data_IF_895305694367
#
_entry.id   IF_895305694367
#
_cell.length_a   1.000
_cell.length_b   1.000
_cell.length_c   1.000
_cell.angle_alpha   90.00
_cell.angle_beta   90.00
_cell.angle_gamma   90.00
#
_symmetry.space_group_name_H-M   'P 1'
#
loop_
_entity.id
_entity.type
_entity.pdbx_description
1 polymer ?
#
# COMPACT_ATOMS: atom_id res chain seq x y z
N UNK A 1 2.02 11.87 58.37
CA UNK A 1 1.96 12.53 57.27
C UNK A 1 3.71 13.15 56.90
N UNK A 2 4.35 12.34 56.39
CA UNK A 2 5.42 13.08 55.86
C UNK A 2 5.81 12.42 54.49
N UNK A 3 4.36 12.93 53.15
CA UNK A 3 5.24 12.28 51.87
C UNK A 3 4.85 12.95 50.94
N UNK A 4 4.67 14.74 51.64
CA UNK A 4 4.30 15.89 50.31
C UNK A 4 5.67 16.74 50.52
N UNK A 5 6.59 16.10 50.20
CA UNK A 5 8.01 16.72 50.22
C UNK A 5 8.57 16.62 49.26
N UNK A 6 8.79 14.83 48.80
CA UNK A 6 9.73 14.36 47.93
C UNK A 6 9.02 14.33 46.18
N UNK A 7 8.20 14.90 46.31
CA UNK A 7 7.81 15.38 44.37
C UNK A 7 8.29 16.41 43.76
N UNK A 8 8.56 17.33 44.78
CA UNK A 8 8.90 18.94 44.21
C UNK A 8 10.36 19.29 43.53
N UNK A 9 11.26 18.11 43.69
CA UNK A 9 12.80 18.38 43.05
C UNK A 9 13.24 17.61 42.05
N UNK A 10 12.03 16.90 41.29
CA UNK A 10 12.15 16.37 39.77
C UNK A 10 11.95 17.35 38.60
N UNK A 11 11.41 18.74 39.16
CA UNK A 11 10.99 19.75 37.56
C UNK A 11 12.12 20.36 38.41
N UNK A 12 13.43 20.57 37.85
CA UNK A 12 14.00 21.99 37.61
C UNK A 12 13.18 22.84 36.24
N UNK A 13 13.37 24.02 36.79
CA UNK A 13 12.37 24.95 35.55
C UNK A 13 13.39 25.10 34.92
N UNK A 14 13.12 24.76 33.31
CA UNK A 14 13.64 24.62 31.85
C UNK A 14 14.54 26.08 32.00
N UNK A 15 15.48 25.71 31.39
CA UNK A 15 16.08 27.52 31.47
C UNK A 15 15.42 28.10 30.01
N UNK A 16 15.46 29.35 30.24
CA UNK A 16 14.75 30.25 29.55
C UNK A 16 15.50 30.08 27.63
N UNK A 17 16.81 29.59 27.67
CA UNK A 17 17.55 29.24 26.59
C UNK A 17 17.19 27.63 25.89
N UNK A 18 16.79 27.00 26.78
CA UNK A 18 16.13 25.64 26.45
C UNK A 18 15.13 25.70 25.90
N UNK A 19 13.89 26.54 25.95
CA UNK A 19 12.72 26.99 25.79
C UNK A 19 12.71 27.54 24.30
N UNK A 20 13.82 28.57 24.48
CA UNK A 20 14.37 29.23 23.06
C UNK A 20 14.72 28.35 21.94
N UNK A 21 15.37 27.71 22.29
CA UNK A 21 15.76 26.24 21.28
C UNK A 21 14.87 25.20 21.26
N UNK A 22 13.87 24.96 22.16
CA UNK A 22 13.23 23.92 21.46
C UNK A 22 12.03 24.85 20.90
N UNK A 23 12.04 25.62 21.19
CA UNK A 23 10.57 26.83 20.14
C UNK A 23 11.24 26.68 18.79
N UNK A 24 12.40 26.94 18.85
CA UNK A 24 13.41 27.11 17.51
C UNK A 24 13.38 25.58 16.36
N UNK A 25 13.16 24.56 16.95
CA UNK A 25 13.60 23.54 16.89
C UNK A 25 11.86 22.65 16.27
N UNK A 26 11.02 23.25 16.97
CA UNK A 26 9.50 23.49 16.78
C UNK A 26 8.97 24.22 15.57
N UNK A 27 9.62 25.27 15.05
CA UNK A 27 9.61 26.00 13.94
C UNK A 27 10.18 25.88 12.79
N UNK A 28 11.75 24.66 12.86
CA UNK A 28 11.93 24.45 12.00
C UNK A 28 11.33 22.91 11.60
N UNK A 29 10.79 21.90 12.61
CA UNK A 29 10.32 20.94 12.11
C UNK A 29 9.39 21.09 10.90
N UNK A 30 8.74 21.49 10.53
CA UNK A 30 7.65 21.68 9.57
C UNK A 30 8.20 22.11 8.18
N UNK A 31 9.24 23.25 8.33
CA UNK A 31 10.71 23.18 7.34
C UNK A 31 10.71 21.87 6.75
N UNK A 32 11.31 20.82 7.63
CA UNK A 32 12.16 19.73 7.20
C UNK A 32 11.09 18.59 6.80
N UNK A 33 10.16 18.79 7.23
CA UNK A 33 8.97 17.89 6.31
C UNK A 33 8.39 18.22 4.79
N UNK A 34 8.74 19.45 4.41
CA UNK A 34 7.88 19.92 3.61
C UNK A 34 9.62 19.38 2.20
N UNK A 35 10.49 19.26 2.92
CA UNK A 35 11.83 19.41 1.72
C UNK A 35 11.94 17.91 1.27
N UNK A 36 11.21 16.57 1.98
CA UNK A 36 11.68 15.34 1.61
C UNK A 36 10.53 15.03 0.06
N UNK A 37 9.87 16.16 -0.02
CA UNK A 37 8.15 16.33 -1.13
C UNK A 37 8.49 16.77 -2.20
N UNK A 38 9.49 16.39 -3.35
CA UNK A 38 9.79 17.23 -4.25
C UNK A 38 8.89 16.06 -5.48
N UNK A 39 8.20 14.92 -5.06
CA UNK A 39 7.45 14.31 -6.32
C UNK A 39 6.01 13.55 -4.82
N UNK A 40 4.96 14.71 -4.75
CA UNK A 40 3.84 14.19 -3.54
C UNK A 40 2.86 14.00 -4.24
N UNK A 41 2.85 13.34 -5.49
CA UNK A 41 1.72 13.19 -6.07
C UNK A 41 1.45 11.51 -5.38
N UNK A 42 2.11 10.79 -5.20
CA UNK A 42 1.76 9.13 -4.78
C UNK A 42 2.85 9.01 -3.75
N UNK A 43 3.35 9.76 -3.02
CA UNK A 43 4.01 9.13 -1.38
C UNK A 43 4.81 8.23 -1.72
N UNK A 44 5.19 8.47 -2.59
CA UNK A 44 6.26 7.10 -3.13
C UNK A 44 5.61 6.21 -4.32
N UNK A 45 4.60 6.52 -4.90
CA UNK A 45 4.13 5.64 -5.95
C UNK A 45 4.30 6.64 -7.36
N UNK A 46 4.49 5.95 -8.55
CA UNK A 46 4.57 6.82 -9.95
C UNK A 46 3.47 6.60 -10.64
N UNK A 47 2.86 7.89 -10.94
CA UNK A 47 1.77 7.76 -11.69
C UNK A 47 1.93 7.40 -13.30
N UNK A 48 0.73 6.16 -14.25
CA UNK A 48 0.66 6.01 -15.42
C UNK A 48 1.69 4.56 -15.61
N UNK A 49 2.04 4.05 -14.44
CA UNK A 49 2.89 2.54 -14.82
C UNK A 49 2.17 1.89 -15.64
N UNK A 50 0.95 2.08 -14.64
CA UNK A 50 -0.10 0.58 -15.60
C UNK A 50 -1.34 1.26 -16.07
N UNK A 51 -2.21 0.67 -16.78
CA UNK A 51 -3.55 1.20 -17.40
C UNK A 51 -4.56 0.85 -15.67
N UNK A 52 -3.53 0.34 -14.99
CA UNK A 52 -4.75 0.49 -13.88
C UNK A 52 -4.34 1.16 -12.55
N UNK A 53 -2.87 1.58 -12.19
CA UNK A 53 -2.01 2.04 -11.47
C UNK A 53 -2.90 3.33 -10.76
N UNK A 54 -2.95 4.13 -11.41
CA UNK A 54 -4.15 5.65 -11.46
C UNK A 54 -5.31 5.16 -10.53
N UNK A 55 -5.69 4.14 -10.88
CA UNK A 55 -6.92 3.59 -9.67
C UNK A 55 -6.95 3.38 -8.78
N UNK A 56 -5.90 2.72 -8.13
CA UNK A 56 -5.41 2.84 -6.93
C UNK A 56 -4.56 3.68 -6.48
N UNK A 57 -3.78 4.32 -6.96
CA UNK A 57 -2.96 5.84 -6.56
C UNK A 57 -3.63 7.14 -6.09
N UNK A 58 -5.48 6.83 -6.97
CA UNK A 58 -6.12 7.75 -6.41
C UNK A 58 -7.05 7.44 -5.63
N UNK A 59 -7.17 5.75 -5.24
CA UNK A 59 -7.45 5.61 -3.84
C UNK A 59 -6.36 5.95 -2.61
N UNK A 60 -5.53 5.48 -2.58
CA UNK A 60 -4.07 5.57 -2.15
C UNK A 60 -4.16 7.46 -1.32
N UNK A 61 -4.06 8.60 -2.53
CA UNK A 61 -4.14 9.55 -1.95
C UNK A 61 -5.41 10.25 -1.18
N UNK A 62 -6.74 9.57 -1.71
CA UNK A 62 -7.83 10.14 -0.90
C UNK A 62 -7.87 9.41 0.44
N UNK A 63 -7.59 8.42 0.44
CA UNK A 63 -7.67 7.57 1.75
C UNK A 63 -6.21 8.79 2.93
N UNK A 64 -5.15 8.85 2.33
CA UNK A 64 -4.27 10.03 3.21
C UNK A 64 -4.70 11.47 3.25
N UNK A 65 -6.01 11.90 2.60
CA UNK A 65 -6.00 13.25 2.83
C UNK A 65 -7.19 12.99 4.32
N UNK A 66 -7.74 11.60 3.83
CA UNK A 66 -8.93 11.43 4.85
C UNK A 66 -8.46 11.17 6.39
N UNK A 67 -7.31 10.42 6.17
CA UNK A 67 -6.65 9.89 7.80
C UNK A 67 -5.98 11.14 8.05
N UNK A 68 -5.40 11.96 7.22
CA UNK A 68 -4.64 13.38 7.64
C UNK A 68 -5.58 14.33 7.83
N UNK A 69 -7.23 14.41 7.93
CA UNK A 69 -7.70 15.22 8.78
C UNK A 69 -8.70 14.52 9.42
N UNK A 70 -8.51 13.43 9.68
CA UNK A 70 -9.27 12.55 11.24
C UNK A 70 -8.41 12.81 12.02
N UNK A 71 -7.05 12.40 11.95
CA UNK A 71 -6.20 12.55 12.30
C UNK A 71 -5.62 13.90 13.19
N UNK A 72 -5.67 15.01 12.51
CA UNK A 72 -5.06 16.09 12.71
C UNK A 72 -6.15 16.85 14.06
N UNK A 73 -7.90 16.24 13.68
CA UNK A 73 -8.63 16.51 14.32
C UNK A 73 -9.04 16.10 15.85
N UNK A 74 -8.45 14.36 15.49
CA UNK A 74 -8.19 13.91 16.57
C UNK A 74 -7.38 14.46 17.86
N UNK A 75 -6.16 14.44 17.23
CA UNK A 75 -4.59 15.16 17.23
C UNK A 75 -5.20 16.64 18.66
N UNK A 76 -5.83 17.13 17.62
CA UNK A 76 -6.43 18.25 18.73
C UNK A 76 -7.25 18.09 19.30
N UNK A 77 -8.64 16.91 19.89
CA UNK A 77 -8.93 16.83 20.76
C UNK A 77 -8.36 16.00 21.80
N UNK A 78 -7.19 15.52 21.91
CA UNK A 78 -6.04 14.99 22.76
C UNK A 78 -5.69 16.32 23.60
N UNK A 79 -4.87 16.94 22.72
CA UNK A 79 -3.99 18.13 23.02
C UNK A 79 -4.98 19.17 23.71
N UNK A 80 -5.99 19.39 23.30
CA UNK A 80 -6.74 20.27 23.53
C UNK A 80 -7.52 20.58 25.57
N UNK A 81 -7.74 18.99 25.90
CA UNK A 81 -7.69 19.17 27.37
C UNK A 81 -6.55 19.26 28.07
N UNK A 82 -5.37 18.55 27.15
CA UNK A 82 -3.79 18.38 27.97
C UNK A 82 -3.29 20.02 28.47
N UNK A 83 -3.55 21.00 27.63
CA UNK A 83 -2.88 21.98 27.44
C UNK A 83 -4.23 22.66 28.27
N UNK A 84 -5.36 23.19 28.30
CA UNK A 84 -6.40 23.86 28.70
C UNK A 84 -7.41 23.47 29.92
N UNK A 85 -7.22 22.55 30.06
CA UNK A 85 -7.89 21.99 31.28
C UNK A 85 -7.15 20.86 32.20
N UNK A 86 -5.96 21.41 32.33
CA UNK A 86 -5.39 21.41 33.37
C UNK A 86 -5.62 21.31 34.85
N UNK A 87 -5.87 20.81 35.94
CA UNK A 87 -5.38 20.69 37.41
C UNK A 87 -4.94 21.96 37.61
N UNK A 88 -6.06 22.87 38.48
CA UNK A 88 -5.27 24.54 39.46
C UNK A 88 -5.55 24.35 40.43
N UNK A 89 -4.90 25.27 41.20
CA UNK A 89 -5.00 25.14 42.53
C UNK A 89 -6.07 24.97 43.59
N UNK A 90 -6.77 25.89 42.61
CA UNK A 90 -8.33 26.24 43.27
C UNK A 90 -9.72 25.25 42.27
N UNK A 91 -9.02 24.04 41.82
CA UNK A 91 -9.82 23.02 41.45
C UNK A 91 -10.56 22.32 41.99
N UNK A 92 -12.00 22.02 41.97
CA UNK A 92 -12.43 21.40 42.84
C UNK A 92 -11.65 19.27 42.83
N UNK A 93 -11.83 18.57 43.91
CA UNK A 93 -11.25 17.47 43.82
C UNK A 93 -11.58 16.07 42.66
N UNK A 94 -12.98 16.35 42.68
CA UNK A 94 -13.46 15.39 41.55
C UNK A 94 -14.05 16.74 40.29
N UNK A 95 -13.91 16.63 39.16
CA UNK A 95 -14.33 17.33 38.04
C UNK A 95 -16.11 16.78 37.53
N UNK A 96 -17.09 17.35 37.33
CA UNK A 96 -17.97 17.42 36.32
C UNK A 96 -17.86 16.29 36.11
N UNK A 97 -19.07 15.08 36.38
CA UNK A 97 -19.08 14.09 35.73
C UNK A 97 -20.17 13.99 35.18
N UNK A 98 -20.32 14.10 33.26
CA UNK A 98 -21.11 13.90 32.29
C UNK A 98 -21.59 12.60 31.96
N UNK A 99 -22.50 11.62 32.19
CA UNK A 99 -23.43 10.74 32.01
C UNK A 99 -23.32 10.24 30.83
N UNK A 100 -23.58 11.29 30.63
CA UNK A 100 -24.14 11.04 28.56
C UNK A 100 -24.68 12.65 27.64
N UNK A 101 -24.56 12.36 26.41
CA UNK A 101 -24.39 13.68 25.65
C UNK A 101 -25.02 13.48 24.55
N UNK A 102 -26.37 12.87 24.32
CA UNK A 102 -27.55 12.12 23.13
C UNK A 102 -26.69 12.94 21.85
N UNK A 103 -26.51 14.70 21.37
CA UNK A 103 -25.95 15.20 20.39
C UNK A 103 -24.81 14.59 19.87
N UNK A 104 -23.85 14.74 20.99
CA UNK A 104 -22.45 14.79 20.65
C UNK A 104 -22.14 12.65 20.16
N UNK A 105 -22.77 11.87 21.35
CA UNK A 105 -23.08 10.25 20.77
C UNK A 105 -23.47 10.06 19.66
N UNK A 106 -24.71 10.67 18.87
CA UNK A 106 -25.07 10.88 17.33
C UNK A 106 -24.32 11.16 16.56
N UNK A 107 -23.28 12.32 16.98
CA UNK A 107 -22.62 13.13 15.83
C UNK A 107 -21.18 12.24 16.04
N UNK A 108 -20.52 11.68 16.99
CA UNK A 108 -19.65 10.78 16.76
C UNK A 108 -19.35 9.52 16.30
N UNK A 109 -20.91 8.97 15.84
CA UNK A 109 -21.48 7.81 15.24
C UNK A 109 -21.98 7.76 13.98
N UNK A 110 -22.22 8.82 13.38
CA UNK A 110 -22.58 9.48 12.43
C UNK A 110 -21.35 9.39 11.09
N UNK A 111 -20.89 10.24 11.67
CA UNK A 111 -19.55 11.10 11.04
C UNK A 111 -19.17 9.62 10.46
N UNK A 112 -18.29 9.16 11.48
CA UNK A 112 -17.29 8.25 11.19
C UNK A 112 -17.92 6.94 9.77
N UNK A 113 -19.84 6.93 10.55
CA UNK A 113 -20.09 5.75 9.41
C UNK A 113 -20.34 6.45 7.74
N UNK A 114 -20.56 7.56 7.78
CA UNK A 114 -20.56 8.24 6.56
C UNK A 114 -19.04 8.25 5.50
N UNK A 115 -18.34 8.44 6.65
CA UNK A 115 -16.92 8.48 6.23
C UNK A 115 -16.61 6.89 5.47
N UNK A 116 -16.67 6.07 6.41
CA UNK A 116 -16.62 4.48 6.12
C UNK A 116 -17.22 4.11 4.60
N UNK A 117 -18.81 4.84 4.45
CA UNK A 117 -19.81 4.32 3.29
C UNK A 117 -18.96 5.45 1.97
N UNK A 118 -18.24 5.94 2.44
CA UNK A 118 -17.84 7.63 1.04
C UNK A 118 -16.69 6.24 0.70
N UNK A 119 -15.65 6.06 1.33
CA UNK A 119 -14.10 5.30 1.13
C UNK A 119 -14.88 3.93 0.33
N UNK A 120 -16.11 2.92 0.97
CA UNK A 120 -16.23 1.93 0.54
C UNK A 120 -16.99 1.74 -0.77
N UNK A 121 -17.48 3.02 -1.49
CA UNK A 121 -18.57 3.70 -3.03
C UNK A 121 -17.23 3.29 -3.35
N UNK A 122 -16.03 4.45 -3.35
CA UNK A 122 -15.00 4.92 -4.03
C UNK A 122 -14.31 3.32 -4.11
N UNK A 123 -13.76 2.58 -3.35
CA UNK A 123 -13.27 2.12 -3.29
C UNK A 123 -13.81 0.55 -4.50
N UNK A 124 -15.03 0.57 -4.06
CA UNK A 124 -16.00 -0.84 -4.75
C UNK A 124 -15.98 -0.25 -6.52
N UNK A 125 -16.05 0.95 -6.50
CA UNK A 125 -15.63 1.73 -7.88
C UNK A 125 -14.63 1.50 -8.50
N UNK A 126 -13.42 1.89 -7.75
CA UNK A 126 -11.89 1.43 -8.18
C UNK A 126 -11.56 -0.07 -8.55
N UNK A 127 -12.25 -0.92 -7.43
CA UNK A 127 -11.94 -2.25 -7.69
C UNK A 127 -12.39 -2.99 -8.61
N UNK A 128 -14.18 -2.78 -9.13
CA UNK A 128 -14.96 -2.95 -10.56
C UNK A 128 -13.73 -2.39 -11.97
N UNK A 129 -13.08 -1.82 -11.98
CA UNK A 129 -12.49 -1.11 -13.16
C UNK A 129 -11.08 -2.36 -13.19
N UNK A 130 -10.50 -2.23 -11.81
CA UNK A 130 -9.31 -3.17 -11.65
C UNK A 130 -9.19 -4.41 -11.85
N UNK A 131 -10.55 -5.03 -11.60
CA UNK A 131 -10.45 -6.15 -11.88
C UNK A 131 -11.57 -6.71 -12.80
N UNK A 132 -12.19 -5.63 -13.72
CA UNK A 132 -12.64 -5.73 -15.14
C UNK A 132 -11.84 -6.86 -15.72
N UNK A 133 -12.64 -7.69 -16.41
CA UNK A 133 -12.35 -8.83 -17.67
C UNK A 133 -12.53 -8.30 -19.00
N UNK A 134 -11.88 -7.94 -20.23
CA UNK A 134 -12.42 -7.90 -21.56
C UNK A 134 -11.83 -8.57 -22.27
N UNK A 135 -12.78 -8.81 -23.20
CA UNK A 135 -12.35 -10.00 -24.42
C UNK A 135 -11.25 -9.43 -25.17
N UNK A 136 -10.71 -8.13 -25.52
CA UNK A 136 -9.87 -7.12 -26.00
C UNK A 136 -8.52 -7.65 -25.39
N UNK A 137 -7.57 -8.61 -24.79
CA UNK A 137 -6.66 -8.97 -24.51
C UNK A 137 -5.76 -9.23 -25.74
N UNK A 138 -4.62 -8.99 -25.68
CA UNK A 138 -3.69 -9.24 -27.07
C UNK A 138 -2.68 -10.70 -26.67
N UNK A 139 -2.37 -10.66 -25.27
CA UNK A 139 -1.59 -11.68 -25.05
C UNK A 139 -2.36 -12.42 -23.79
N UNK A 140 -1.81 -13.74 -23.23
CA UNK A 140 -2.31 -14.43 -22.34
C UNK A 140 -0.66 -14.70 -21.64
N UNK A 141 -0.41 -14.90 -20.52
CA UNK A 141 0.26 -15.65 -19.23
C UNK A 141 0.28 -15.98 -18.66
N UNK A 142 0.25 -17.07 -18.22
CA UNK A 142 0.02 -18.12 -16.84
C UNK A 142 0.70 -17.23 -15.53
N UNK A 143 0.53 -17.50 -14.47
CA UNK A 143 1.13 -17.08 -12.98
C UNK A 143 0.41 -18.13 -11.97
N UNK A 144 2.08 -18.80 -12.24
CA UNK A 144 1.65 -19.76 -10.94
C UNK A 144 2.58 -19.71 -9.76
N UNK A 145 2.28 -19.60 -8.66
CA UNK A 145 2.86 -19.69 -7.22
C UNK A 145 2.96 -21.08 -6.81
N UNK A 146 4.39 -21.46 -6.71
CA UNK A 146 4.69 -22.43 -5.77
C UNK A 146 5.82 -22.01 -4.51
N UNK A 147 5.70 -23.17 -3.93
CA UNK A 147 6.51 -22.95 -2.52
C UNK A 147 8.28 -23.47 -3.28
N UNK A 148 8.95 -22.38 -2.74
CA UNK A 148 8.89 -20.73 -3.02
C UNK A 148 9.00 -20.44 -4.48
N UNK A 149 8.74 -20.03 -5.35
CA UNK A 149 8.99 -19.13 -6.40
C UNK A 149 7.42 -19.16 -7.38
N UNK A 150 8.23 -18.44 -8.33
CA UNK A 150 7.12 -18.65 -9.20
C UNK A 150 7.47 -18.97 -10.27
N UNK A 151 6.23 -19.48 -11.27
CA UNK A 151 6.36 -20.06 -12.78
C UNK A 151 5.35 -19.36 -13.63
N UNK A 152 6.06 -18.84 -14.72
CA UNK A 152 5.80 -17.84 -15.79
C UNK A 152 5.11 -18.80 -17.00
N UNK A 153 3.93 -19.29 -17.88
CA UNK A 153 4.16 -19.47 -19.25
C UNK A 153 3.90 -18.99 -20.04
N UNK A 154 3.96 -18.67 -21.17
CA UNK A 154 3.79 -18.23 -22.68
C UNK A 154 3.33 -18.52 -23.37
N UNK A 155 1.84 -18.80 -23.16
CA UNK A 155 1.02 -19.95 -24.30
C UNK A 155 1.16 -19.93 -25.65
N UNK A 156 1.09 -18.50 -26.11
CA UNK A 156 1.63 -18.12 -27.61
C UNK A 156 2.80 -18.79 -28.54
N UNK A 157 3.71 -19.54 -27.25
CA UNK A 157 5.16 -19.71 -27.51
C UNK A 157 5.15 -21.27 -27.00
N UNK A 158 4.13 -21.56 -27.27
CA UNK A 158 3.75 -23.05 -26.64
C UNK A 158 3.24 -23.37 -25.53
N UNK A 159 3.13 -24.65 -25.33
CA UNK A 159 2.85 -25.41 -23.88
C UNK A 159 3.67 -25.39 -23.18
N UNK A 160 4.89 -25.60 -23.44
CA UNK A 160 5.97 -25.97 -23.30
C UNK A 160 7.14 -24.49 -23.03
N UNK A 161 6.44 -23.61 -22.89
CA UNK A 161 7.03 -22.25 -23.13
C UNK A 161 6.78 -21.73 -21.51
N UNK A 162 7.58 -22.31 -20.82
CA UNK A 162 7.51 -22.13 -19.01
C UNK A 162 8.96 -21.55 -18.56
N UNK A 163 9.25 -20.63 -17.85
CA UNK A 163 9.92 -20.31 -16.56
C UNK A 163 9.40 -20.37 -15.00
N UNK A 164 10.31 -21.00 -14.74
CA UNK A 164 10.09 -21.18 -13.09
C UNK A 164 11.61 -21.29 -12.97
N UNK A 165 11.32 -20.31 -11.56
CA UNK A 165 12.20 -19.55 -10.86
C UNK A 165 12.85 -20.56 -9.48
N UNK A 166 13.59 -20.03 -8.78
CA UNK A 166 14.13 -20.68 -7.54
C UNK A 166 14.04 -19.39 -6.59
N UNK A 167 14.29 -19.67 -5.36
CA UNK A 167 14.18 -18.61 -3.94
C UNK A 167 15.31 -17.78 -4.27
N UNK A 168 17.04 -18.50 -4.81
CA UNK A 168 18.00 -18.02 -5.12
C UNK A 168 18.37 -17.67 -6.44
N UNK A 169 17.21 -17.81 -7.03
CA UNK A 169 17.48 -17.00 -8.82
C UNK A 169 16.03 -17.11 -9.02
N UNK A 170 15.46 -15.71 -8.72
CA UNK A 170 13.95 -15.63 -8.97
C UNK A 170 13.71 -15.02 -10.40
N UNK A 171 12.62 -15.64 -10.71
CA UNK A 171 11.97 -15.87 -12.13
C UNK A 171 11.96 -14.19 -13.03
N UNK A 172 12.43 -13.75 -14.14
CA UNK A 172 11.91 -12.75 -15.15
C UNK A 172 10.89 -13.31 -15.73
N UNK A 173 9.65 -12.24 -15.56
CA UNK A 173 8.06 -11.98 -16.22
C UNK A 173 8.06 -10.83 -17.33
N UNK A 174 8.62 -11.28 -18.54
CA UNK A 174 8.49 -10.85 -19.38
C UNK A 174 7.14 -9.99 -20.26
N UNK A 175 7.14 -8.61 -20.22
CA UNK A 175 5.58 -8.02 -20.34
C UNK A 175 6.05 -6.94 -21.64
N UNK A 176 4.86 -7.00 -22.46
CA UNK A 176 5.01 -6.21 -23.38
C UNK A 176 4.82 -4.75 -23.24
N UNK A 177 5.48 -3.90 -23.92
CA UNK A 177 4.99 -2.45 -23.76
C UNK A 177 3.54 -2.04 -24.33
N UNK A 178 2.50 -1.13 -23.92
CA UNK A 178 1.58 -0.64 -24.44
C UNK A 178 0.35 -1.77 -24.94
N UNK A 179 0.65 -3.23 -24.31
CA UNK A 179 -0.14 -4.14 -24.95
C UNK A 179 -0.95 -4.78 -24.32
N UNK A 180 -2.38 -4.64 -23.79
CA UNK A 180 -2.74 -5.70 -22.72
C UNK A 180 -2.60 -6.70 -22.67
N UNK A 181 -2.81 -7.17 -21.25
CA UNK A 181 -2.13 -8.47 -20.71
C UNK A 181 -3.19 -9.16 -19.97
N UNK A 182 -3.44 -10.35 -20.02
CA UNK A 182 -4.18 -11.18 -19.65
C UNK A 182 -3.25 -12.17 -19.11
N UNK A 183 -3.11 -12.18 -17.34
CA UNK A 183 -2.42 -12.94 -16.33
C UNK A 183 -3.55 -13.86 -15.76
N UNK A 184 -3.06 -15.20 -16.09
CA UNK A 184 -4.15 -16.39 -15.27
C UNK A 184 -3.48 -17.06 -14.45
N UNK A 185 -3.73 -16.69 -13.05
CA UNK A 185 -3.02 -16.84 -12.02
C UNK A 185 -3.91 -17.74 -11.10
N UNK A 186 -3.28 -19.00 -10.91
CA UNK A 186 -3.10 -20.18 -10.19
C UNK A 186 -2.31 -19.99 -9.22
N UNK A 187 -2.49 -21.18 -7.93
CA UNK A 187 -1.12 -21.98 -7.02
C UNK A 187 -1.34 -23.61 -7.30
N UNK A 188 -0.17 -24.13 -7.18
CA UNK A 188 -0.60 -25.60 -7.14
C UNK A 188 -0.23 -25.97 -5.81
N UNK A 189 0.21 -25.41 -4.49
CA UNK A 189 0.58 -25.73 -3.23
C UNK A 189 -0.35 -24.97 -2.00
N UNK A 190 -0.09 -23.88 -1.83
CA UNK A 190 -0.76 -22.66 -0.95
C UNK A 190 -1.30 -21.95 -1.67
N UNK A 191 -1.82 -21.16 -0.61
CA UNK A 191 -2.31 -19.33 -0.65
C UNK A 191 -0.66 -18.65 -0.86
N UNK A 192 -0.63 -17.96 -2.05
CA UNK A 192 -0.31 -17.11 -2.61
C UNK A 192 -0.64 -15.64 -3.06
N UNK A 193 0.38 -14.57 -2.94
CA UNK A 193 -0.21 -12.90 -3.46
C UNK A 193 0.93 -12.77 -4.59
N UNK A 194 0.22 -12.94 -5.44
CA UNK A 194 1.35 -12.33 -6.70
C UNK A 194 0.72 -10.96 -7.13
N UNK A 195 1.76 -9.68 -6.39
CA UNK A 195 2.18 -8.71 -6.81
C UNK A 195 3.32 -7.76 -6.88
N UNK A 196 3.01 -7.37 -7.61
CA UNK A 196 4.07 -5.73 -8.14
C UNK A 196 3.59 -4.60 -7.80
N UNK A 197 4.28 -3.74 -6.52
CA UNK A 197 4.23 -2.88 -5.84
C UNK A 197 4.05 -1.38 -6.71
N UNK A 198 5.42 -1.42 -7.23
CA UNK A 198 5.45 -0.14 -8.73
C UNK A 198 3.73 -0.12 -9.08
N UNK A 199 3.48 -0.73 -9.64
CA UNK A 199 1.93 -0.96 -10.58
C UNK A 199 0.61 -1.08 -9.48
N UNK A 200 1.22 -1.07 -8.13
CA UNK A 200 0.12 -1.27 -7.07
C UNK A 200 -1.01 -1.99 -7.65
N UNK A 201 -0.81 -3.53 -7.82
CA UNK A 201 -1.78 -3.93 -8.20
C UNK A 201 -1.69 -5.40 -7.39
N UNK A 202 -2.58 -6.05 -7.04
CA UNK A 202 -2.34 -7.81 -6.62
C UNK A 202 -3.45 -8.34 -6.68
N UNK A 203 -2.70 -9.94 -6.72
CA UNK A 203 -4.37 -10.68 -6.71
C UNK A 203 -3.96 -11.88 -6.42
N UNK A 204 -4.67 -12.63 -5.34
CA UNK A 204 -4.40 -13.86 -4.93
C UNK A 204 -3.85 -15.46 -5.37
N UNK A 205 -2.94 -15.97 -6.02
CA UNK A 205 -2.93 -17.23 -6.32
C UNK A 205 -3.48 -18.32 -5.26
N UNK A 206 -4.80 -19.12 -5.17
CA UNK A 206 -5.59 -20.07 -4.66
C UNK A 206 -5.45 -21.64 -5.31
N UNK A 207 -5.20 -22.59 -4.70
CA UNK A 207 -5.37 -23.80 -5.67
C UNK A 207 -6.49 -24.22 -5.46
N UNK A 208 -6.46 -24.72 -6.44
CA UNK A 208 -7.85 -25.25 -7.21
C UNK A 208 -8.70 -23.91 -7.95
N UNK A 209 -8.43 -22.74 -7.61
CA UNK A 209 -9.04 -21.63 -8.32
C UNK A 209 -8.38 -20.55 -9.52
N UNK A 210 -8.91 -20.26 -10.15
CA UNK A 210 -8.60 -19.76 -11.22
C UNK A 210 -8.91 -17.65 -11.44
N UNK A 211 -8.07 -16.89 -10.91
CA UNK A 211 -8.36 -15.82 -10.89
C UNK A 211 -7.29 -15.53 -11.81
N UNK A 212 -7.92 -13.95 -12.71
CA UNK A 212 -7.38 -13.15 -13.65
C UNK A 212 -7.48 -11.88 -13.37
N UNK A 213 -6.57 -11.50 -14.05
CA UNK A 213 -5.68 -10.42 -13.86
C UNK A 213 -5.96 -9.59 -15.27
N UNK A 214 -5.84 -8.41 -15.45
CA UNK A 214 -5.71 -7.86 -16.80
C UNK A 214 -4.96 -6.01 -16.83
N UNK A 215 -3.86 -5.94 -17.17
CA UNK A 215 -3.52 -4.79 -17.19
C UNK A 215 -2.21 -4.54 -18.77
N UNK A 216 -1.98 -3.21 -18.90
CA UNK A 216 -1.26 -2.77 -19.69
C UNK A 216 -0.44 -2.02 -19.17
N UNK A 217 1.28 -2.42 -19.22
CA UNK A 217 2.15 -1.34 -18.58
C UNK A 217 2.93 -0.63 -19.86
N UNK A 218 2.93 0.68 -19.03
CA UNK A 218 3.02 1.78 -19.88
C UNK A 218 4.08 2.14 -20.08
N UNK A 219 5.44 1.54 -19.53
CA UNK A 219 6.78 2.23 -19.11
C UNK A 219 8.04 0.84 -19.05
N UNK A 220 8.88 0.99 -19.92
CA UNK A 220 9.73 0.01 -20.38
C UNK A 220 10.80 0.22 -18.64
N UNK A 221 11.47 -1.19 -18.35
CA UNK A 221 12.23 -1.39 -17.10
C UNK A 221 12.13 -2.49 -16.85
N UNK A 222 12.62 -2.55 -15.56
CA UNK A 222 12.58 -3.74 -14.31
C UNK A 222 12.15 -3.13 -13.15
N UNK A 223 10.80 -3.88 -12.90
CA UNK A 223 9.68 -3.65 -11.82
C UNK A 223 10.17 -4.87 -10.43
N UNK A 224 10.08 -4.48 -9.22
CA UNK A 224 10.05 -5.65 -8.45
C UNK A 224 8.95 -6.47 -8.57
N UNK A 225 8.89 -7.86 -8.28
CA UNK A 225 7.28 -8.38 -7.56
C UNK A 225 7.61 -9.36 -6.71
N UNK A 226 6.47 -9.12 -6.07
CA UNK A 226 6.97 -10.60 -4.74
C UNK A 226 6.01 -11.23 -4.30
N UNK A 227 5.63 -12.74 -3.29
CA UNK A 227 4.54 -12.61 -2.62
C UNK A 227 4.23 -11.70 -1.25
N UNK A 228 3.25 -10.92 -1.49
CA UNK A 228 2.46 -10.80 -0.69
C UNK A 228 1.83 -11.20 0.49
N UNK A 229 1.20 -12.54 0.64
CA UNK A 229 0.56 -13.85 1.45
C UNK A 229 1.42 -14.70 1.75
N UNK A 230 1.00 -14.47 3.39
CA UNK A 230 2.35 -15.41 3.92
C UNK A 230 2.01 -17.05 3.58
N UNK A 231 3.31 -17.42 2.80
CA UNK A 231 2.52 -19.02 2.03
C UNK A 231 3.93 -19.54 2.64
N UNK A 232 4.56 -19.71 3.64
CA UNK A 232 5.65 -20.40 4.67
C UNK A 232 7.02 -20.32 4.81
N UNK A 233 8.03 -20.84 5.25
CA UNK A 233 9.36 -20.07 5.51
C UNK A 233 10.21 -19.32 4.69
N UNK A 234 9.70 -19.73 3.45
CA UNK A 234 10.72 -18.63 2.26
C UNK A 234 10.06 -17.50 1.91
N UNK A 235 8.65 -17.30 2.39
CA UNK A 235 7.77 -16.34 1.96
C UNK A 235 8.55 -15.06 1.57
N UNK A 236 9.50 -14.86 2.25
CA UNK A 236 9.95 -13.20 2.13
C UNK A 236 11.16 -13.37 1.26
N UNK A 237 11.78 -14.45 0.61
CA UNK A 237 12.39 -14.53 -0.74
C UNK A 237 11.24 -15.14 -2.30
N UNK A 238 10.04 -15.27 -1.74
CA UNK A 238 9.91 -15.23 -3.08
C UNK A 238 9.54 -14.16 -4.10
N UNK A 239 10.64 -13.90 -4.52
CA UNK A 239 10.56 -12.43 -5.74
C UNK A 239 10.77 -13.17 -6.78
N UNK A 240 10.03 -11.91 -7.70
CA UNK A 240 10.29 -11.87 -9.26
C UNK A 240 10.77 -10.71 -9.57
N UNK A 241 11.07 -10.22 -11.02
CA UNK A 241 11.12 -9.32 -11.80
C UNK A 241 9.88 -9.10 -13.34
N UNK A 242 9.53 -8.07 -12.74
CA UNK A 242 8.76 -7.98 -13.59
C UNK A 242 9.72 -6.89 -14.83
N UNK A 243 9.88 -7.37 -16.14
CA UNK A 243 10.62 -6.65 -17.14
C UNK A 243 9.72 -6.56 -18.21
N UNK A 244 9.56 -4.72 -18.13
CA UNK A 244 9.11 -4.25 -19.45
C UNK A 244 9.58 -4.18 -20.97
N UNK A 245 8.99 -4.71 -21.64
CA UNK A 245 10.28 -4.52 -23.13
C UNK A 245 9.16 -4.00 -24.25
N UNK A 246 10.16 -3.72 -25.06
CA UNK A 246 9.10 -3.16 -26.42
C UNK A 246 8.50 -4.48 -27.02
N UNK A 247 7.50 -4.15 -28.03
CA UNK A 247 6.78 -5.12 -28.51
C UNK A 247 7.20 -6.64 -29.37
N UNK A 248 8.49 -5.77 -30.26
CA UNK A 248 9.46 -6.70 -30.80
C UNK A 248 10.35 -7.01 -30.14
N UNK A 249 10.98 -7.08 -28.87
CA UNK A 249 11.69 -7.76 -27.78
C UNK A 249 11.00 -8.66 -27.40
N UNK A 250 9.70 -8.18 -26.44
CA UNK A 250 9.10 -9.88 -26.36
C UNK A 250 8.38 -10.39 -27.18
N UNK A 251 8.43 -10.59 -28.82
CA UNK A 251 8.53 -11.30 -29.83
C UNK A 251 9.71 -12.15 -29.81
N UNK A 252 10.73 -11.07 -30.20
CA UNK A 252 11.97 -12.04 -29.89
C UNK A 252 12.47 -12.99 -28.61
N UNK A 253 11.49 -12.19 -27.23
CA UNK A 253 11.84 -13.33 -26.06
C UNK A 253 11.05 -14.85 -26.73
N UNK A 254 9.49 -15.04 -27.40
CA UNK A 254 9.17 -15.50 -27.17
C UNK A 254 9.77 -16.39 -28.30
N UNK A 255 10.11 -15.93 -29.47
CA UNK A 255 10.44 -17.00 -30.11
C UNK A 255 12.14 -18.06 -29.97
N UNK A 256 12.81 -17.46 -28.88
CA UNK A 256 13.88 -18.20 -28.28
C UNK A 256 13.17 -19.47 -27.45
N UNK A 257 11.83 -19.74 -27.36
CA UNK A 257 11.17 -20.80 -26.74
C UNK A 257 11.31 -22.15 -28.08
N UNK A 258 10.82 -21.49 -29.24
CA UNK A 258 10.40 -22.16 -30.20
C UNK A 258 11.90 -22.88 -31.00
N UNK A 259 12.96 -21.99 -30.53
CA UNK A 259 14.27 -22.51 -31.17
C UNK A 259 15.10 -23.26 -30.23
N UNK A 260 14.47 -23.33 -29.10
CA UNK A 260 15.01 -24.44 -27.60
C UNK A 260 14.21 -25.89 -27.75
N UNK A 261 13.42 -25.56 -29.13
CA UNK A 261 12.54 -27.05 -28.52
C UNK A 261 11.93 -27.35 -27.63
N UNK A 262 11.42 -27.09 -27.03
CA UNK A 262 10.85 -26.87 -25.69
C UNK A 262 8.72 -26.66 -26.05
#
# INVERSE_FOLDING_TARGET
>A
MPRKRALRSILTPMSLKALKFLRGLLLLSPAFLLTGCSKVSGLGFEEGLSSVNDQSLSLWQGAWIAAGVVGVFTLILILWPAFFHRLKKDSPEFPKQTQYNIPVEVLYTIIPFIIVAVLFYFTAQKQTVITAKTDTYKHEITVEGIQWSWQFGYPAAGPDAVVTGTPAQPPVLYVPLGERVRYTVTANDVVHGFWIPAFMIQIQNIPGVTNYLEFTANKLGDFPGRCNILCGRNHSQMLFTVRVVTPAQYQAYLDTFEESGA
#
